data_IF_255287368741
#
_entry.id   IF_255287368741
#
_cell.length_a   1.000
_cell.length_b   1.000
_cell.length_c   1.000
_cell.angle_alpha   90.00
_cell.angle_beta   90.00
_cell.angle_gamma   90.00
#
_symmetry.space_group_name_H-M   'P 1'
#
loop_
_entity.id
_entity.type
_entity.pdbx_description
1 polymer ?
#
# COMPACT_ATOMS: atom_id res chain seq x y z
N UNK A 1 -16.23 17.80 -2.20
CA UNK A 1 -15.72 19.11 -2.77
C UNK A 1 -14.08 19.07 -2.92
N UNK A 2 -13.34 19.14 -3.49
CA UNK A 2 -11.86 19.58 -3.46
C UNK A 2 -11.33 21.15 -2.72
N UNK A 3 -11.17 20.19 -1.54
CA UNK A 3 -10.43 21.55 -0.91
C UNK A 3 -9.60 22.30 -0.90
N UNK A 4 -8.45 21.53 -1.76
CA UNK A 4 -6.86 22.60 -2.30
C UNK A 4 -7.30 23.68 -2.70
N UNK A 5 -8.08 23.82 -3.85
CA UNK A 5 -8.55 25.10 -4.21
C UNK A 5 -9.19 26.16 -3.96
N UNK A 6 -9.04 27.48 -3.43
CA UNK A 6 -10.17 28.24 -2.94
C UNK A 6 -10.36 29.17 -3.71
N UNK A 7 -9.49 29.16 -4.73
CA UNK A 7 -10.32 30.14 -6.13
C UNK A 7 -11.27 29.71 -7.01
N UNK A 8 -11.96 30.21 -6.81
CA UNK A 8 -13.37 29.95 -7.91
C UNK A 8 -12.73 29.86 -9.44
N UNK A 9 -11.96 31.03 -9.80
CA UNK A 9 -11.22 31.02 -11.03
C UNK A 9 -10.49 29.46 -11.51
N UNK A 10 -9.50 29.19 -10.37
CA UNK A 10 -8.53 27.99 -10.21
C UNK A 10 -9.65 26.69 -10.55
N UNK A 11 -10.75 26.60 -9.56
CA UNK A 11 -12.45 25.63 -9.78
C UNK A 11 -12.31 25.32 -11.32
N UNK A 12 -13.01 26.52 -12.21
CA UNK A 12 -13.22 26.86 -13.18
C UNK A 12 -12.63 26.33 -14.67
N UNK A 13 -11.08 26.78 -14.27
CA UNK A 13 -9.82 26.13 -15.31
C UNK A 13 -9.71 24.72 -14.99
N UNK A 14 -9.60 24.13 -14.13
CA UNK A 14 -9.67 22.77 -13.75
C UNK A 14 -10.15 22.28 -14.20
N UNK A 15 -12.03 22.51 -14.15
CA UNK A 15 -13.28 21.68 -14.76
C UNK A 15 -12.96 22.07 -16.44
N UNK A 16 -12.68 22.99 -16.30
CA UNK A 16 -13.07 23.03 -17.56
C UNK A 16 -11.35 21.83 -18.49
N UNK A 17 -10.28 22.14 -18.28
CA UNK A 17 -9.44 21.11 -18.42
C UNK A 17 -9.40 19.39 -18.07
N UNK A 18 -10.54 18.93 -17.42
CA UNK A 18 -10.75 17.68 -16.39
C UNK A 18 -12.10 17.64 -18.47
N UNK A 19 -12.88 18.71 -18.60
CA UNK A 19 -13.43 17.97 -19.66
C UNK A 19 -12.96 17.80 -20.87
N UNK A 20 -12.11 18.77 -21.09
CA UNK A 20 -11.11 18.60 -22.26
C UNK A 20 -10.43 17.39 -22.45
N UNK A 21 -9.82 16.96 -21.25
CA UNK A 21 -8.89 15.87 -21.23
C UNK A 21 -10.00 14.59 -21.54
N UNK A 22 -10.74 15.03 -21.07
CA UNK A 22 -11.79 13.41 -21.54
C UNK A 22 -12.62 13.61 -22.60
N UNK A 23 -12.45 14.46 -23.36
CA UNK A 23 -12.97 14.36 -24.85
C UNK A 23 -11.98 13.91 -25.61
N UNK A 24 -10.59 14.39 -25.28
CA UNK A 24 -9.25 13.77 -25.61
C UNK A 24 -9.10 12.73 -25.71
N UNK A 25 -9.19 11.84 -24.49
CA UNK A 25 -9.27 10.62 -24.43
C UNK A 25 -10.03 9.75 -25.04
N UNK A 26 -11.59 10.33 -25.34
CA UNK A 26 -12.57 9.95 -26.07
C UNK A 26 -12.20 9.64 -27.56
N UNK A 27 -11.85 11.13 -27.84
CA UNK A 27 -11.51 11.22 -29.30
C UNK A 27 -10.13 10.50 -29.82
N UNK A 28 -8.98 10.30 -29.28
CA UNK A 28 -8.02 9.15 -29.30
C UNK A 28 -7.68 8.68 -28.38
N UNK A 29 -8.45 7.56 -28.74
CA UNK A 29 -8.35 6.33 -27.45
C UNK A 29 -7.64 5.75 -27.49
N UNK A 30 -7.07 5.59 -28.93
CA UNK A 30 -5.91 4.36 -29.25
C UNK A 30 -4.63 5.51 -28.72
N UNK A 31 -4.07 6.50 -27.90
CA UNK A 31 -3.26 7.02 -28.07
C UNK A 31 -3.15 7.02 -26.54
N UNK A 32 -2.38 5.95 -25.97
CA UNK A 32 -2.18 5.79 -24.59
C UNK A 32 -1.02 6.88 -23.45
N UNK A 33 -0.47 7.65 -24.80
CA UNK A 33 0.29 9.00 -24.55
C UNK A 33 -0.67 10.12 -23.51
N UNK A 34 -1.92 10.57 -24.46
CA UNK A 34 -2.94 11.07 -23.61
C UNK A 34 -3.49 10.40 -22.49
N UNK A 35 -3.75 9.37 -22.47
CA UNK A 35 -4.45 9.11 -20.98
C UNK A 35 -2.99 9.23 -20.22
N UNK A 36 -2.02 8.59 -20.18
CA UNK A 36 -0.81 8.99 -19.52
C UNK A 36 -0.48 10.36 -18.86
N UNK A 37 -1.01 11.69 -19.70
CA UNK A 37 -0.97 12.90 -19.49
C UNK A 37 -2.21 12.97 -18.37
N UNK A 38 -3.57 12.61 -18.59
CA UNK A 38 -4.65 12.65 -18.05
C UNK A 38 -4.48 11.77 -16.51
N UNK A 39 -3.91 11.19 -16.54
CA UNK A 39 -3.18 9.99 -14.71
C UNK A 39 -2.54 10.98 -14.29
N UNK A 40 -1.19 11.99 -15.19
CA UNK A 40 -0.54 12.68 -14.20
C UNK A 40 -1.39 13.67 -14.28
N UNK A 41 -1.93 14.64 -14.88
CA UNK A 41 -2.86 15.76 -14.55
C UNK A 41 -3.22 15.42 -12.96
N UNK A 42 -4.17 14.56 -13.21
CA UNK A 42 -5.22 13.75 -11.52
C UNK A 42 -4.45 13.59 -10.44
N UNK A 43 -3.37 12.89 -10.58
CA UNK A 43 -2.17 12.52 -9.80
C UNK A 43 -1.62 13.91 -9.39
N UNK A 44 -1.01 14.90 -9.98
CA UNK A 44 -0.95 15.90 -9.64
C UNK A 44 -1.80 16.66 -8.56
N UNK A 45 -3.20 16.80 -9.28
CA UNK A 45 -4.05 17.23 -8.15
C UNK A 45 -4.21 16.55 -7.21
N UNK A 46 -3.73 15.33 -6.96
CA UNK A 46 -4.18 14.45 -5.77
C UNK A 46 -5.12 14.01 -5.55
N UNK A 47 -6.15 13.73 -6.85
CA UNK A 47 -7.50 12.93 -7.38
C UNK A 47 -7.30 11.46 -7.73
N UNK A 48 -6.44 11.10 -6.35
CA UNK A 48 -6.02 9.35 -6.46
C UNK A 48 -7.45 8.79 -6.69
N UNK A 49 -8.28 8.93 -6.14
CA UNK A 49 -9.59 7.97 -7.03
C UNK A 49 -10.24 7.85 -8.20
N UNK A 50 -10.32 9.36 -8.76
CA UNK A 50 -9.79 9.78 -10.55
C UNK A 50 -9.01 8.91 -11.14
N UNK A 51 -7.59 9.05 -10.78
CA UNK A 51 -6.39 7.85 -10.90
C UNK A 51 -6.68 6.41 -11.26
N UNK A 52 -7.20 5.88 -10.15
CA UNK A 52 -7.78 4.91 -9.99
C UNK A 52 -8.74 4.29 -10.96
N UNK A 53 -9.82 4.93 -11.52
CA UNK A 53 -10.50 4.53 -12.37
C UNK A 53 -10.10 5.07 -14.03
N UNK A 54 -8.84 5.81 -13.51
CA UNK A 54 -8.87 6.13 -15.09
C UNK A 54 -7.76 5.42 -15.62
N UNK A 55 -6.51 4.62 -14.31
CA UNK A 55 -6.20 3.03 -14.43
C UNK A 55 -7.25 2.04 -15.10
N UNK A 56 -8.30 1.88 -14.45
CA UNK A 56 -9.09 0.62 -15.05
C UNK A 56 -9.73 0.83 -16.59
N UNK A 57 -10.13 2.43 -16.84
CA UNK A 57 -10.27 2.47 -18.90
C UNK A 57 -9.29 2.25 -19.42
N UNK A 58 -8.14 2.48 -18.73
CA UNK A 58 -6.87 2.35 -19.61
C UNK A 58 -6.65 1.14 -20.48
N UNK A 59 -6.62 0.60 -19.18
CA UNK A 59 -6.17 -1.48 -18.79
C UNK A 59 -7.44 -2.16 -19.79
N UNK A 60 -8.78 -1.55 -20.16
CA UNK A 60 -9.98 -1.63 -20.68
C UNK A 60 -9.24 -1.71 -22.07
N UNK A 61 -9.05 -0.48 -22.33
CA UNK A 61 -8.45 0.22 -24.07
C UNK A 61 -7.60 -1.01 -23.88
N UNK A 62 -6.61 -1.33 -23.80
CA UNK A 62 -4.50 -0.46 -24.00
C UNK A 62 -4.30 -1.85 -23.07
N UNK A 63 -4.77 -2.79 -22.38
CA UNK A 63 -4.43 -3.77 -21.15
C UNK A 63 -3.84 -5.65 -22.26
N UNK A 64 -4.39 -5.22 -23.33
CA UNK A 64 -4.31 -6.59 -24.89
C UNK A 64 -3.13 -6.18 -25.25
N UNK A 65 -2.74 -5.32 -25.23
CA UNK A 65 -1.31 -4.69 -26.06
C UNK A 65 -0.57 -4.48 -25.45
N UNK A 66 -0.27 -3.86 -24.35
CA UNK A 66 1.30 -3.38 -23.26
C UNK A 66 0.87 -3.89 -22.00
N UNK A 67 1.60 -4.75 -21.29
CA UNK A 67 1.45 -5.33 -20.32
C UNK A 67 2.29 -4.58 -19.49
N UNK A 68 3.01 -3.43 -19.83
CA UNK A 68 3.76 -2.55 -18.90
C UNK A 68 2.70 -1.66 -18.11
N UNK A 69 1.43 -1.40 -18.91
CA UNK A 69 0.13 -0.57 -17.99
C UNK A 69 -0.39 -1.64 -17.01
N UNK A 70 -0.25 -2.74 -16.91
CA UNK A 70 -0.86 -3.53 -16.03
C UNK A 70 0.14 -3.55 -14.53
N UNK A 71 1.69 -3.51 -15.15
CA UNK A 71 2.66 -3.09 -13.90
C UNK A 71 2.70 -1.90 -13.45
N UNK A 72 2.34 -0.78 -14.55
CA UNK A 72 2.16 0.56 -13.95
C UNK A 72 0.93 1.08 -13.34
N UNK A 73 -0.43 0.39 -13.18
CA UNK A 73 -1.39 0.16 -12.33
C UNK A 73 -1.56 -0.53 -11.17
N UNK A 74 -0.37 -1.62 -11.02
CA UNK A 74 -0.37 -2.38 -9.60
C UNK A 74 0.65 -1.54 -8.78
N UNK A 75 1.36 -0.96 -9.50
CA UNK A 75 2.56 0.10 -8.67
C UNK A 75 1.70 1.04 -8.19
N UNK A 76 0.96 1.65 -9.07
CA UNK A 76 0.08 2.62 -8.74
C UNK A 76 -0.82 2.36 -7.45
N UNK A 77 -1.62 1.49 -7.12
CA UNK A 77 -2.34 0.71 -6.29
C UNK A 77 -1.72 0.49 -5.14
N UNK A 78 -0.07 -0.15 -5.20
CA UNK A 78 0.43 -0.54 -4.27
C UNK A 78 1.06 0.55 -3.19
N UNK A 79 1.37 1.68 -3.88
CA UNK A 79 2.06 2.78 -3.69
C UNK A 79 1.32 4.14 -3.30
N UNK A 80 0.93 4.83 -4.74
CA UNK A 80 0.58 5.93 -4.16
C UNK A 80 -1.13 6.09 -3.89
N UNK A 81 -1.73 5.13 -4.49
CA UNK A 81 -3.44 4.70 -4.25
C UNK A 81 -3.20 4.24 -2.78
N UNK A 82 -2.68 3.01 -2.15
CA UNK A 82 -2.35 2.83 -0.66
C UNK A 82 -2.24 4.45 0.64
N UNK A 83 -1.24 4.97 0.25
CA UNK A 83 -0.53 5.78 0.67
C UNK A 83 -1.92 7.03 0.63
N UNK A 84 -2.71 7.62 -0.28
CA UNK A 84 -3.54 8.13 -0.38
C UNK A 84 -4.86 7.93 0.50
N UNK A 85 -5.36 6.34 0.48
CA UNK A 85 -5.98 5.79 1.24
C UNK A 85 -6.00 5.76 3.07
N UNK A 86 -4.67 5.67 3.16
CA UNK A 86 -4.21 5.72 4.51
C UNK A 86 -4.01 7.61 5.00
N UNK A 87 -3.72 7.90 4.23
CA UNK A 87 -3.53 9.70 4.60
C UNK A 87 -5.23 10.05 4.63
N UNK A 88 -5.93 9.68 3.88
CA UNK A 88 -7.72 10.24 3.80
C UNK A 88 -8.00 9.39 5.26
N UNK A 89 -7.68 7.83 6.02
CA UNK A 89 -7.98 7.58 6.69
C UNK A 89 -7.64 7.88 8.32
N UNK A 90 -6.26 8.27 8.39
CA UNK A 90 -5.63 9.05 9.47
C UNK A 90 -5.59 10.62 9.13
N UNK A 91 -6.78 11.09 8.62
CA UNK A 91 -7.05 12.62 8.53
C UNK A 91 -8.11 12.75 10.04
N UNK A 92 -8.66 11.47 10.20
CA UNK A 92 -9.83 11.38 11.25
C UNK A 92 -8.98 11.38 12.65
N UNK A 93 -7.72 11.42 12.68
CA UNK A 93 -6.82 10.73 13.86
C UNK A 93 -6.40 12.85 14.32
N UNK A 94 -6.38 13.56 13.07
CA UNK A 94 -5.88 14.79 12.74
C UNK A 94 -6.28 15.97 14.31
N UNK A 95 -7.53 16.12 14.66
CA UNK A 95 -8.45 17.12 15.55
C UNK A 95 -7.42 15.94 16.75
N UNK A 96 -7.17 14.79 17.08
CA UNK A 96 -7.06 14.34 18.52
C UNK A 96 -5.41 14.68 18.68
N UNK A 97 -4.52 13.88 17.74
CA UNK A 97 -3.46 14.46 17.45
C UNK A 97 -3.19 16.02 17.97
N UNK A 98 -3.97 17.20 17.12
CA UNK A 98 -3.65 18.65 17.76
C UNK A 98 -4.29 18.66 19.30
N UNK A 99 -5.43 17.88 19.69
CA UNK A 99 -5.86 18.29 20.89
C UNK A 99 -4.75 17.78 22.42
N UNK A 100 -4.11 16.41 21.68
CA UNK A 100 -3.28 15.85 22.65
C UNK A 100 -1.89 16.57 23.06
N UNK A 101 -1.57 17.41 21.41
CA UNK A 101 -0.31 18.27 21.36
C UNK A 101 -0.07 19.81 22.39
N UNK A 102 -1.80 20.22 21.96
CA UNK A 102 -2.14 21.08 22.93
C UNK A 102 -1.91 20.58 25.03
N UNK A 103 -2.90 19.65 25.01
CA UNK A 103 -2.59 19.30 26.58
C UNK A 103 -1.35 19.23 27.07
N UNK A 104 -0.66 17.93 26.12
CA UNK A 104 0.89 18.54 26.77
C UNK A 104 1.45 19.42 26.93
N UNK A 105 1.28 20.54 26.22
CA UNK A 105 1.84 21.54 26.63
C UNK A 105 1.42 22.31 27.67
N UNK A 106 0.08 22.42 27.58
CA UNK A 106 -0.16 22.74 29.16
C UNK A 106 0.29 21.81 29.99
N UNK A 107 0.24 20.50 30.33
CA UNK A 107 0.78 19.63 31.37
C UNK A 107 1.93 20.05 31.42
N UNK A 108 3.18 20.43 30.62
CA UNK A 108 4.50 20.82 31.14
C UNK A 108 4.20 21.56 31.37
N UNK A 109 3.31 22.85 31.53
CA UNK A 109 3.53 24.05 31.97
C UNK A 109 3.30 24.01 33.29
N UNK A 110 2.46 23.45 33.63
CA UNK A 110 1.97 23.65 35.15
C UNK A 110 3.07 22.16 36.01
N UNK A 111 3.59 21.30 35.06
CA UNK A 111 4.30 20.57 36.16
C UNK A 111 5.85 21.14 36.50
N UNK A 112 6.17 22.43 36.05
CA UNK A 112 7.53 23.52 36.51
C UNK A 112 7.15 23.83 37.20
N UNK A 113 5.64 24.54 37.64
CA UNK A 113 5.33 25.46 39.11
C UNK A 113 4.55 24.81 39.76
N UNK A 114 4.48 23.13 40.47
CA UNK A 114 3.36 22.87 41.20
C UNK A 114 3.17 23.60 42.42
N UNK A 115 1.76 23.87 43.00
CA UNK A 115 1.58 24.54 44.21
C UNK A 115 1.20 24.19 45.40
N UNK A 116 1.45 22.61 45.34
CA UNK A 116 1.83 21.63 46.04
C UNK A 116 1.56 20.48 45.99
N UNK A 117 1.77 19.26 46.83
CA UNK A 117 2.30 17.84 46.95
C UNK A 117 1.41 17.31 46.07
N UNK A 118 -0.03 17.16 46.73
CA UNK A 118 -1.02 16.76 45.64
C UNK A 118 -1.42 16.78 44.11
N UNK A 119 -1.35 18.21 44.13
CA UNK A 119 -1.22 19.01 42.52
C UNK A 119 0.07 18.24 41.70
N UNK A 120 0.69 18.00 42.17
CA UNK A 120 1.93 17.27 41.82
C UNK A 120 1.86 15.96 41.24
N UNK A 121 1.31 14.91 42.28
CA UNK A 121 0.58 13.86 41.88
C UNK A 121 -0.14 13.65 40.91
N UNK A 122 -1.63 14.72 40.88
CA UNK A 122 -2.05 14.60 39.50
C UNK A 122 -1.77 14.55 38.66
N UNK A 123 -0.83 15.20 38.19
CA UNK A 123 -0.02 15.90 37.01
C UNK A 123 0.45 14.68 36.37
N UNK A 124 1.12 13.65 37.54
CA UNK A 124 2.19 12.90 37.46
C UNK A 124 0.94 11.56 36.66
N UNK A 125 -0.05 11.44 36.97
CA UNK A 125 -1.43 10.40 36.75
C UNK A 125 -1.99 11.06 35.31
N UNK A 126 -2.24 12.31 35.16
CA UNK A 126 -2.47 12.96 33.81
C UNK A 126 -1.24 12.82 32.76
N UNK A 127 -0.26 12.83 33.23
CA UNK A 127 1.19 12.19 32.41
C UNK A 127 1.13 11.30 31.90
N UNK A 128 0.70 10.09 32.29
CA UNK A 128 0.91 8.86 32.46
C UNK A 128 -0.64 8.39 31.30
N UNK A 129 -1.78 9.70 31.66
CA UNK A 129 -2.92 8.93 30.96
C UNK A 129 -2.28 9.78 29.60
N UNK A 130 -1.81 10.62 29.44
CA UNK A 130 -1.47 11.45 27.80
C UNK A 130 -0.54 10.73 27.29
N UNK A 131 0.62 9.72 28.00
CA UNK A 131 1.10 9.07 27.51
C UNK A 131 0.28 7.18 26.84
N UNK A 132 -0.41 7.30 27.45
CA UNK A 132 -1.33 5.88 27.12
C UNK A 132 -1.96 6.55 26.07
N UNK A 133 -2.89 7.97 25.54
CA UNK A 133 -3.31 8.12 24.68
C UNK A 133 -2.14 8.54 23.26
N UNK A 134 -1.20 8.82 23.74
CA UNK A 134 -0.09 9.16 22.83
C UNK A 134 0.47 7.95 22.03
N UNK A 135 0.27 6.37 23.12
CA UNK A 135 0.81 5.38 22.56
C UNK A 135 -0.38 4.71 21.47
N UNK A 136 -1.67 4.86 22.34
CA UNK A 136 -3.11 4.41 21.32
C UNK A 136 -3.17 5.20 19.98
N UNK A 137 -3.05 6.65 19.72
CA UNK A 137 -2.65 7.16 18.52
C UNK A 137 -1.83 6.99 17.81
N UNK A 138 -0.75 5.99 18.32
CA UNK A 138 0.38 5.65 17.65
C UNK A 138 0.49 4.05 17.24
N UNK A 139 -0.36 3.80 17.64
CA UNK A 139 -1.14 2.39 17.28
C UNK A 139 -2.30 2.28 16.20
N UNK A 140 -3.07 3.05 16.62
CA UNK A 140 -3.51 3.21 15.31
C UNK A 140 -2.88 3.98 13.95
N UNK A 141 -2.10 4.67 14.24
CA UNK A 141 -1.78 5.07 12.85
C UNK A 141 -0.69 4.05 12.62
N UNK A 142 -0.03 3.13 12.96
CA UNK A 142 0.07 1.88 12.43
C UNK A 142 -0.28 0.97 11.78
N UNK A 143 -1.58 0.41 12.49
CA UNK A 143 -2.79 -0.14 11.95
C UNK A 143 -3.82 0.25 10.84
N UNK A 144 -3.83 1.78 10.60
CA UNK A 144 -4.31 1.87 9.45
C UNK A 144 -3.38 1.92 8.11
N UNK A 145 -2.29 2.05 8.33
CA UNK A 145 -0.96 1.78 7.40
C UNK A 145 -0.96 0.76 6.87
N UNK A 146 -1.30 -0.53 7.94
CA UNK A 146 -0.95 -2.49 7.66
C UNK A 146 -1.79 -2.59 6.90
N UNK A 147 -3.25 -1.81 7.43
CA UNK A 147 -4.41 -2.45 6.33
C UNK A 147 -4.83 -1.77 4.77
N UNK A 148 -3.80 -0.93 4.63
CA UNK A 148 -3.88 -0.15 3.67
C UNK A 148 -2.55 -0.55 2.94
N UNK A 149 -1.86 -1.18 3.05
CA UNK A 149 -0.85 -1.77 2.41
C UNK A 149 -1.36 -3.07 2.29
N UNK A 150 -1.83 -4.17 2.69
CA UNK A 150 -2.68 -5.38 2.77
C UNK A 150 -3.61 -4.95 1.46
N UNK A 151 -4.76 -3.74 1.48
CA UNK A 151 -5.13 -3.79 0.60
C UNK A 151 -4.79 -3.43 -0.59
N UNK A 152 -3.66 -2.95 -0.67
CA UNK A 152 -2.93 -2.23 -1.99
C UNK A 152 -2.04 -3.12 -2.30
N UNK A 153 -1.46 -4.61 -1.63
CA UNK A 153 -0.36 -5.82 -1.96
C UNK A 153 -2.06 -6.42 -2.92
N UNK A 154 -3.18 -6.60 -1.92
CA UNK A 154 -4.35 -7.64 -2.95
C UNK A 154 -4.62 -7.08 -4.07
N UNK A 155 -4.91 -5.65 -4.12
CA UNK A 155 -5.27 -4.76 -5.52
C UNK A 155 -4.36 -5.30 -6.41
N UNK A 156 -3.12 -4.65 -6.08
CA UNK A 156 -1.98 -4.94 -7.18
C UNK A 156 -2.04 -6.59 -7.55
N UNK A 157 -1.78 -7.88 -6.75
CA UNK A 157 -1.83 -9.09 -7.24
C UNK A 157 -2.83 -8.99 -7.98
N UNK A 158 -3.91 -8.58 -7.84
CA UNK A 158 -5.14 -9.01 -8.30
C UNK A 158 -5.21 -8.44 -10.48
N UNK A 159 -4.46 -7.20 -10.09
CA UNK A 159 -4.60 -5.93 -10.97
C UNK A 159 -3.25 -7.13 -12.43
N UNK A 160 -1.94 -7.91 -11.71
CA UNK A 160 -1.11 -8.48 -12.39
C UNK A 160 -1.46 -9.33 -12.65
N UNK A 161 -2.43 -10.35 -11.98
CA UNK A 161 -3.11 -11.62 -12.40
C UNK A 161 -4.15 -11.18 -13.72
N UNK A 162 -4.63 -10.36 -13.45
CA UNK A 162 -5.87 -10.20 -14.60
C UNK A 162 -4.90 -10.35 -15.92
N UNK A 163 -3.89 -9.23 -15.96
CA UNK A 163 -3.16 -9.12 -16.95
C UNK A 163 -2.22 -10.18 -17.32
N UNK A 164 -1.52 -10.99 -16.99
CA UNK A 164 -1.54 -12.40 -17.06
C UNK A 164 -2.23 -13.08 -17.78
N UNK A 165 -4.06 -12.95 -17.12
CA UNK A 165 -4.66 -13.55 -18.00
C UNK A 165 -5.26 -13.29 -19.34
N UNK A 166 -4.45 -12.14 -20.05
CA UNK A 166 -4.60 -11.77 -20.85
C UNK A 166 -3.85 -11.06 -21.77
N UNK A 167 -2.19 -11.80 -21.27
CA UNK A 167 -0.67 -11.83 -21.84
C UNK A 167 -0.02 -12.84 -20.56
N UNK A 168 -0.43 -14.02 -21.36
CA UNK A 168 -0.22 -15.30 -20.46
C UNK A 168 1.21 -15.45 -20.50
N UNK A 169 2.19 -15.29 -21.57
CA UNK A 169 3.49 -15.28 -21.85
C UNK A 169 4.38 -14.57 -21.46
N UNK A 170 3.16 -13.08 -20.43
CA UNK A 170 4.32 -12.28 -20.44
C UNK A 170 5.44 -12.62 -19.18
N UNK A 171 6.86 -12.43 -19.79
CA UNK A 171 7.81 -12.87 -19.11
C UNK A 171 7.72 -11.83 -17.92
N UNK A 172 7.70 -10.37 -18.31
CA UNK A 172 8.04 -8.98 -17.87
C UNK A 172 6.59 -9.26 -16.74
N UNK A 173 5.63 -9.48 -16.81
CA UNK A 173 4.46 -9.25 -15.69
C UNK A 173 4.95 -10.54 -14.87
N UNK A 174 4.97 -11.44 -15.11
CA UNK A 174 4.86 -12.34 -14.18
C UNK A 174 6.26 -11.96 -13.38
N UNK A 175 7.03 -11.46 -13.61
CA UNK A 175 7.93 -10.85 -12.85
C UNK A 175 8.02 -9.68 -12.14
N UNK A 176 7.01 -9.25 -12.22
CA UNK A 176 6.52 -7.60 -11.76
C UNK A 176 5.80 -8.72 -10.56
N UNK A 177 4.45 -9.68 -10.74
CA UNK A 177 4.16 -10.89 -9.72
C UNK A 177 5.49 -11.26 -8.46
N UNK A 178 6.32 -11.60 -9.39
CA UNK A 178 7.52 -12.01 -8.14
C UNK A 178 8.24 -11.04 -7.23
N UNK A 179 8.14 -9.78 -7.55
CA UNK A 179 8.52 -8.63 -6.70
C UNK A 179 7.64 -8.34 -5.76
N UNK A 180 6.31 -8.67 -6.52
CA UNK A 180 5.07 -8.23 -5.74
C UNK A 180 4.99 -8.89 -4.13
N UNK A 181 4.99 -10.68 -4.56
CA UNK A 181 5.18 -11.64 -3.63
C UNK A 181 6.17 -11.82 -2.93
N UNK A 182 7.08 -11.05 -3.50
CA UNK A 182 8.23 -10.88 -2.19
C UNK A 182 8.12 -9.74 -1.29
N UNK A 183 7.42 -8.94 -1.87
CA UNK A 183 7.32 -8.05 -0.95
C UNK A 183 6.10 -8.20 0.20
N UNK A 184 5.13 -8.91 -0.33
CA UNK A 184 4.05 -9.47 0.20
C UNK A 184 4.64 -10.09 1.59
N UNK A 185 5.52 -11.05 0.71
CA UNK A 185 6.01 -11.62 2.08
C UNK A 185 7.13 -11.67 3.27
N UNK A 186 7.64 -9.72 2.93
CA UNK A 186 8.62 -9.26 3.79
C UNK A 186 7.44 -8.40 4.52
N UNK A 187 6.58 -8.17 4.13
CA UNK A 187 5.40 -7.22 5.30
C UNK A 187 4.64 -8.62 6.23
N UNK A 188 4.67 -9.60 5.31
CA UNK A 188 4.18 -10.67 6.35
C UNK A 188 4.82 -11.24 7.66
N UNK A 189 6.21 -11.30 7.07
CA UNK A 189 6.94 -11.87 7.99
C UNK A 189 7.23 -10.80 9.13
N UNK A 190 7.66 -9.23 8.87
CA UNK A 190 7.92 -8.77 9.75
C UNK A 190 6.79 -7.73 10.55
N UNK A 191 5.79 -8.08 10.24
CA UNK A 191 4.27 -6.80 10.88
C UNK A 191 3.24 -7.90 10.69
N UNK A 192 2.79 -9.00 9.97
CA UNK A 192 1.31 -10.12 10.23
C UNK A 192 2.05 -11.04 11.58
N UNK A 193 2.93 -11.22 10.85
CA UNK A 193 3.30 -12.55 12.06
C UNK A 193 3.30 -12.51 13.37
N UNK A 194 3.98 -10.70 13.60
CA UNK A 194 3.91 -9.95 15.16
C UNK A 194 2.68 -10.12 15.73
N UNK A 195 1.86 -9.66 14.78
CA UNK A 195 0.05 -9.20 15.13
C UNK A 195 -0.52 -10.52 15.43
N UNK A 196 -0.38 -11.74 14.81
CA UNK A 196 -0.93 -13.11 15.04
C UNK A 196 -0.53 -13.39 15.87
N UNK A 197 0.86 -13.45 16.59
CA UNK A 197 1.21 -13.99 18.25
C UNK A 197 0.35 -13.07 19.45
N UNK A 198 0.82 -11.65 18.82
CA UNK A 198 -0.38 -10.64 19.55
C UNK A 198 -2.19 -10.94 20.08
N UNK A 199 -2.80 -11.39 19.05
CA UNK A 199 -3.30 -11.56 18.99
C UNK A 199 -4.02 -12.84 20.01
N UNK A 200 -2.66 -13.69 20.26
CA UNK A 200 -2.55 -14.42 21.30
C UNK A 200 -2.34 -14.56 22.30
N UNK A 201 -1.62 -12.87 22.60
CA UNK A 201 -1.52 -12.74 24.34
C UNK A 201 -1.93 -12.44 24.97
N UNK A 202 -2.02 -12.09 26.52
CA UNK A 202 -2.56 -11.91 27.50
C UNK A 202 -3.13 -10.60 27.36
N UNK A 203 -2.53 -9.32 27.10
CA UNK A 203 -2.65 -7.83 27.11
C UNK A 203 -4.09 -7.45 26.21
N UNK A 204 -5.12 -7.47 27.43
CA UNK A 204 -6.54 -7.20 26.64
C UNK A 204 -6.25 -6.30 25.46
N UNK A 205 -5.44 -5.13 25.64
CA UNK A 205 -5.53 -4.01 24.85
C UNK A 205 -5.31 -4.47 23.29
N UNK A 206 -3.62 -4.78 23.06
CA UNK A 206 -3.08 -4.88 22.40
C UNK A 206 -3.50 -6.03 21.63
N UNK A 207 -4.09 -7.11 22.22
CA UNK A 207 -4.87 -8.50 21.68
C UNK A 207 -5.84 -7.96 20.79
N UNK A 208 -6.76 -7.18 21.17
CA UNK A 208 -8.23 -6.50 20.23
C UNK A 208 -8.19 -6.29 19.84
N UNK A 209 -6.72 -5.47 19.19
CA UNK A 209 -6.42 -4.87 17.87
C UNK A 209 -5.92 -5.50 16.76
N UNK A 210 -5.12 -6.59 17.52
CA UNK A 210 -4.72 -7.74 16.94
C UNK A 210 -5.65 -8.36 16.09
N UNK A 211 -6.89 -8.97 16.79
CA UNK A 211 -7.89 -9.84 16.61
C UNK A 211 -8.72 -9.24 15.26
N UNK A 212 -8.76 -8.01 15.65
CA UNK A 212 -9.47 -6.91 14.57
C UNK A 212 -8.63 -7.18 13.08
N UNK A 213 -7.76 -6.94 13.30
CA UNK A 213 -6.83 -6.52 12.16
C UNK A 213 -6.34 -7.88 11.51
N UNK A 214 -5.90 -9.56 11.95
CA UNK A 214 -6.11 -10.25 11.72
C UNK A 214 -7.80 -11.09 11.18
N UNK A 215 -8.99 -10.06 11.88
CA UNK A 215 -10.14 -10.77 10.88
C UNK A 215 -9.95 -9.86 9.78
N UNK A 216 -9.16 -9.14 9.31
CA UNK A 216 -9.25 -8.55 8.08
C UNK A 216 -8.05 -9.24 6.96
N UNK A 217 -7.22 -10.21 7.50
CA UNK A 217 -6.03 -10.93 6.84
C UNK A 217 -6.85 -11.93 6.31
N UNK A 218 -7.42 -12.19 5.07
CA UNK A 218 -7.95 -13.52 4.20
C UNK A 218 -6.87 -14.03 3.78
N UNK A 219 -5.41 -13.86 3.39
CA UNK A 219 -4.88 -14.69 2.91
C UNK A 219 -3.62 -16.03 4.38
N UNK A 220 -3.84 -16.85 3.48
CA UNK A 220 -3.20 -17.85 4.47
C UNK A 220 -1.43 -17.30 5.07
N UNK A 221 -1.40 -16.95 6.05
CA UNK A 221 -0.36 -16.10 6.79
C UNK A 221 0.65 -16.91 6.56
N UNK A 222 0.86 -18.10 7.14
CA UNK A 222 1.82 -19.08 7.17
C UNK A 222 2.78 -19.24 5.68
N UNK A 223 1.46 -19.56 4.67
CA UNK A 223 1.90 -19.79 3.25
C UNK A 223 2.83 -18.58 3.12
N UNK A 224 2.03 -17.73 2.91
CA UNK A 224 2.66 -15.95 2.91
C UNK A 224 3.72 -15.99 3.04
N UNK A 225 4.22 -15.58 4.66
CA UNK A 225 5.30 -15.42 5.09
C UNK A 225 6.03 -16.61 5.08
N UNK A 226 6.14 -17.86 4.67
CA UNK A 226 6.98 -18.77 4.41
C UNK A 226 7.71 -18.72 2.99
N UNK A 227 7.37 -17.51 2.06
CA UNK A 227 7.42 -17.96 0.61
C UNK A 227 6.56 -18.50 -0.19
N UNK A 228 5.61 -19.01 0.01
CA UNK A 228 4.82 -20.04 -0.34
C UNK A 228 4.53 -19.45 -1.73
N UNK A 229 3.86 -18.34 -1.67
CA UNK A 229 3.32 -17.94 -2.83
C UNK A 229 4.30 -17.33 -3.74
N UNK A 230 5.40 -16.82 -3.38
CA UNK A 230 6.58 -16.43 -3.61
C UNK A 230 7.50 -17.70 -4.67
N UNK A 231 7.77 -18.10 -3.97
CA UNK A 231 8.03 -19.61 -4.49
C UNK A 231 7.11 -20.67 -5.79
N UNK A 232 5.43 -20.60 -5.71
CA UNK A 232 4.79 -20.98 -6.92
C UNK A 232 5.43 -19.97 -8.11
N UNK A 233 5.25 -18.12 -8.06
CA UNK A 233 5.64 -17.48 -9.18
C UNK A 233 7.15 -17.81 -9.59
N UNK A 234 7.93 -17.93 -8.73
CA UNK A 234 9.23 -18.87 -8.84
C UNK A 234 9.26 -19.62 -10.09
N UNK A 235 8.81 -20.70 -9.47
CA UNK A 235 8.67 -22.21 -10.12
C UNK A 235 7.74 -21.98 -11.54
N UNK A 236 7.18 -21.46 -11.84
CA UNK A 236 6.39 -20.43 -12.80
C UNK A 236 7.62 -20.20 -14.08
N UNK A 237 8.54 -19.71 -13.69
CA UNK A 237 9.64 -19.61 -14.61
C UNK A 237 10.41 -20.82 -14.80
N UNK A 238 9.92 -21.87 -14.46
CA UNK A 238 10.49 -23.18 -15.28
C UNK A 238 9.94 -23.23 -16.23
N UNK A 239 9.11 -23.25 -16.60
CA UNK A 239 7.83 -23.88 -17.37
C UNK A 239 7.13 -22.60 -18.21
N UNK A 240 8.02 -21.59 -18.69
CA UNK A 240 7.71 -20.11 -19.28
C UNK A 240 8.25 -20.29 -20.36
N UNK A 241 7.29 -20.16 -21.82
CA UNK A 241 7.97 -20.66 -22.71
C UNK A 241 8.89 -19.19 -23.38
N UNK A 242 8.48 -18.09 -23.05
CA UNK A 242 8.69 -16.94 -23.78
C UNK A 242 10.09 -16.52 -23.09
N UNK A 243 10.74 -16.73 -21.63
CA UNK A 243 11.51 -16.68 -21.15
C UNK A 243 13.07 -16.96 -21.47
N UNK A 244 13.54 -15.65 -21.47
CA UNK A 244 15.52 -15.63 -22.05
C UNK A 244 16.22 -15.80 -20.67
N UNK A 245 17.31 -16.28 -21.22
CA UNK A 245 18.70 -16.37 -20.30
C UNK A 245 18.97 -15.17 -19.84
N UNK A 246 18.61 -13.60 -20.23
CA UNK A 246 18.71 -13.03 -19.31
C UNK A 246 17.71 -12.42 -17.98
N UNK A 247 16.33 -13.18 -19.09
CA UNK A 247 15.05 -12.74 -17.94
C UNK A 247 15.47 -14.00 -16.54
N UNK A 248 15.68 -15.27 -16.76
CA UNK A 248 16.17 -16.19 -16.22
C UNK A 248 17.25 -15.55 -14.67
N UNK A 249 18.58 -14.87 -15.19
CA UNK A 249 19.30 -14.19 -14.83
C UNK A 249 18.80 -13.23 -13.83
N UNK A 250 17.70 -12.09 -14.12
CA UNK A 250 17.23 -11.37 -13.47
C UNK A 250 16.46 -11.88 -12.40
N UNK A 251 15.72 -12.86 -12.80
CA UNK A 251 14.89 -13.51 -11.86
C UNK A 251 15.76 -14.26 -10.76
N UNK A 252 16.77 -14.63 -11.20
CA UNK A 252 17.94 -15.12 -9.81
C UNK A 252 18.23 -14.23 -9.10
N UNK A 253 18.54 -13.07 -9.56
CA UNK A 253 19.17 -12.08 -9.09
C UNK A 253 18.36 -11.75 -8.23
N UNK A 254 16.63 -11.76 -8.04
CA UNK A 254 15.36 -11.47 -7.56
C UNK A 254 15.35 -12.32 -6.27
N UNK A 255 15.42 -13.78 -6.41
CA UNK A 255 15.00 -14.51 -5.53
C UNK A 255 16.93 -14.74 -4.75
N UNK A 256 17.68 -14.66 -5.59
CA UNK A 256 18.55 -14.93 -4.12
C UNK A 256 18.80 -13.93 -2.68
N UNK A 257 18.19 -12.31 -3.19
CA UNK A 257 18.08 -11.50 -2.32
C UNK A 257 16.88 -11.81 -1.43
N UNK A 258 16.41 -13.06 -1.55
CA UNK A 258 15.59 -13.09 -0.14
C UNK A 258 15.77 -14.58 0.11
N UNK A 259 16.10 -14.61 1.72
CA UNK A 259 16.11 -16.10 2.69
C UNK A 259 14.98 -17.06 2.36
N UNK A 260 14.46 -16.98 2.14
CA UNK A 260 13.02 -17.46 1.55
C UNK A 260 12.66 -18.36 0.21
N UNK A 261 13.22 -17.64 -0.43
CA UNK A 261 13.24 -18.34 -1.64
C UNK A 261 14.28 -20.04 -1.88
N UNK A 262 13.22 -20.57 -2.28
CA UNK A 262 13.41 -22.20 -2.52
C UNK A 262 14.59 -21.84 -3.26
N UNK A 263 15.76 -22.69 -2.56
CA UNK A 263 17.30 -23.01 -3.38
C UNK A 263 17.51 -23.80 -4.61
N UNK A 264 16.71 -24.72 -3.88
CA UNK A 264 15.80 -26.35 -5.63
C UNK A 264 15.91 -25.51 -6.76
N UNK A 265 14.63 -24.69 -6.58
CA UNK A 265 13.81 -23.86 -8.06
C UNK A 265 15.08 -22.56 -8.06
N UNK A 266 15.73 -22.26 -7.33
CA UNK A 266 17.42 -21.34 -7.71
C UNK A 266 18.19 -21.78 -8.88
N UNK A 267 18.29 -23.26 -8.09
CA UNK A 267 19.14 -24.72 -8.99
C UNK A 267 18.71 -24.51 -10.40
N UNK A 268 17.44 -25.04 -10.33
CA UNK A 268 17.00 -25.45 -11.45
C UNK A 268 16.71 -24.55 -12.66
N UNK A 269 16.14 -23.49 -11.94
CA UNK A 269 16.64 -21.98 -13.03
C UNK A 269 17.70 -21.62 -13.57
N UNK A 270 18.91 -21.66 -12.48
CA UNK A 270 20.42 -21.40 -12.89
C UNK A 270 21.10 -22.45 -14.25
N UNK A 271 20.09 -23.91 -14.08
CA UNK A 271 20.69 -24.81 -15.39
C UNK A 271 19.92 -24.78 -16.62
N UNK A 272 18.65 -23.93 -16.63
CA UNK A 272 17.78 -23.61 -17.77
C UNK A 272 18.35 -22.61 -18.71
#
# INVERSE_FOLDING_TARGET
MDFRFKDKLEKSVISRLVRLHKQICYRFQSRVDVWMRFLLFNRKLGRHLTVARLWERVLQVHGRTDPRLWSAAAAFHLTDGARAKALSALNKLRTEKQALKKSRKKLAQLMKNPTCSQEKAVLRLETLQLTKLRDAISRQVRLTWDRTLISGLREARRILVQGLRLNEDSVFLVVELLKLEASATDFFQKRVLSRQKQAASVDADDRTDAETFMAEVSEDVDVVASGGTFNLVLERFLTLPKCTSVDIASVIKIATKFSFANKALVDQLSDR
#
